data_IF_577429893830
#
_entry.id   IF_577429893830
#
_cell.length_a   1.000
_cell.length_b   1.000
_cell.length_c   1.000
_cell.angle_alpha   90.00
_cell.angle_beta   90.00
_cell.angle_gamma   90.00
#
_symmetry.space_group_name_H-M   'P 1'
#
loop_
_entity.id
_entity.type
_entity.pdbx_description
1 polymer ?
#
# COMPACT_ATOMS: atom_id res chain seq x y z
N UNK A 1 7.19 16.94 3.59
CA UNK A 1 6.26 16.12 3.88
C UNK A 1 5.64 16.69 5.59
N UNK A 2 4.33 15.92 6.02
CA UNK A 2 3.92 16.65 6.99
C UNK A 2 4.85 16.81 8.35
N UNK A 3 5.24 15.41 8.80
CA UNK A 3 5.64 15.58 9.90
C UNK A 3 7.39 15.39 9.79
N UNK A 4 8.01 15.62 10.91
CA UNK A 4 9.99 15.67 10.41
C UNK A 4 10.20 15.29 11.85
N UNK A 5 11.18 14.22 12.30
CA UNK A 5 11.60 13.32 10.87
C UNK A 5 10.72 12.49 9.95
N UNK A 6 11.05 12.23 8.69
CA UNK A 6 10.60 11.21 8.02
C UNK A 6 11.62 10.69 7.01
N UNK A 7 10.68 9.64 6.11
CA UNK A 7 11.34 9.02 5.06
C UNK A 7 12.65 9.74 4.20
N UNK A 8 11.91 10.86 4.23
CA UNK A 8 13.07 11.85 3.06
C UNK A 8 13.97 13.12 3.72
N UNK A 9 14.06 12.83 4.97
CA UNK A 9 14.25 13.82 6.00
C UNK A 9 15.87 13.07 6.26
N UNK A 10 16.70 13.19 4.61
CA UNK A 10 18.13 12.36 4.85
C UNK A 10 18.49 13.28 3.07
N UNK A 11 20.18 12.89 3.11
CA UNK A 11 20.53 13.37 2.19
C UNK A 11 19.77 13.53 0.41
N UNK A 12 18.82 12.35 0.58
CA UNK A 12 18.25 12.70 -1.12
C UNK A 12 17.29 14.03 -1.30
N UNK A 13 17.53 14.46 -0.29
CA UNK A 13 16.78 16.02 -0.54
C UNK A 13 17.70 17.29 -1.06
N UNK A 14 19.05 16.64 -0.82
CA UNK A 14 20.22 17.14 -1.41
C UNK A 14 20.84 17.17 -3.03
N UNK A 15 20.32 15.54 -3.35
CA UNK A 15 20.39 15.92 -4.97
C UNK A 15 19.42 15.28 -5.91
N UNK A 16 18.20 15.57 -4.93
CA UNK A 16 16.51 15.15 -5.70
C UNK A 16 15.84 16.17 -5.40
N UNK A 17 14.90 16.07 -6.37
CA UNK A 17 13.08 16.86 -5.57
C UNK A 17 12.34 15.68 -5.72
N UNK A 18 11.75 16.69 -4.21
CA UNK A 18 10.97 14.86 -4.42
C UNK A 18 9.60 15.13 -3.80
N UNK A 19 8.90 14.39 -4.64
CA UNK A 19 6.88 14.08 -4.63
C UNK A 19 6.88 12.95 -3.64
N UNK A 20 5.87 13.55 -2.45
CA UNK A 20 5.45 12.29 -1.58
C UNK A 20 3.87 13.29 -1.75
N UNK A 21 2.59 11.98 -1.59
CA UNK A 21 1.76 12.76 -1.75
C UNK A 21 0.58 11.48 -1.06
N UNK A 22 -0.62 11.74 -0.58
CA UNK A 22 -1.52 10.96 -0.01
C UNK A 22 -2.32 10.73 -1.77
N UNK A 23 -2.34 9.35 -1.76
CA UNK A 23 -3.46 8.83 -2.75
C UNK A 23 -4.91 9.19 -2.13
N UNK A 24 -5.60 9.25 -3.32
CA UNK A 24 -7.18 9.19 -3.11
C UNK A 24 -7.66 8.25 -2.34
N UNK A 25 -8.77 8.90 -1.82
CA UNK A 25 -8.91 8.07 -0.57
C UNK A 25 -8.23 8.13 0.94
N UNK A 26 -7.21 8.32 1.11
CA UNK A 26 -6.34 8.05 1.80
C UNK A 26 -5.39 9.57 2.47
N UNK A 27 -5.18 9.92 3.59
CA UNK A 27 -4.09 10.81 4.44
C UNK A 27 -5.02 12.08 4.43
N UNK A 28 -4.96 13.11 4.21
CA UNK A 28 -5.96 14.44 4.09
C UNK A 28 -6.24 14.61 2.00
N UNK A 29 -5.75 13.54 1.91
CA UNK A 29 -6.67 13.78 0.31
C UNK A 29 -7.93 13.33 0.04
N UNK A 30 -8.74 13.84 -0.68
CA UNK A 30 -10.77 13.77 -0.25
C UNK A 30 -10.99 12.27 -0.93
N UNK A 31 -11.66 11.79 -0.65
CA UNK A 31 -12.58 10.50 -0.59
C UNK A 31 -13.56 10.51 -1.52
N UNK A 32 -13.28 10.87 -2.89
CA UNK A 32 -14.16 11.02 -4.10
C UNK A 32 -15.15 9.62 -3.96
N UNK A 33 -16.83 10.14 -4.41
CA UNK A 33 -17.47 9.08 -4.89
C UNK A 33 -17.02 8.17 -6.11
N UNK A 34 -17.43 7.02 -6.23
CA UNK A 34 -17.65 6.46 -6.93
C UNK A 34 -16.31 4.65 -6.87
N UNK A 35 -16.31 4.13 -7.93
CA UNK A 35 -15.57 2.54 -7.61
C UNK A 35 -13.87 2.83 -8.16
N UNK A 36 -13.10 3.09 -7.08
CA UNK A 36 -11.31 3.36 -7.52
C UNK A 36 -10.87 2.15 -8.49
N UNK A 37 -9.94 2.65 -9.43
CA UNK A 37 -9.71 1.45 -10.04
C UNK A 37 -7.63 1.92 -9.90
N UNK A 38 -6.88 0.75 -10.16
CA UNK A 38 -5.39 1.14 -10.30
C UNK A 38 -5.50 1.64 -11.66
N UNK A 39 -6.03 2.18 -12.37
CA UNK A 39 -5.54 3.40 -13.41
C UNK A 39 -5.66 4.57 -13.14
N UNK A 40 -6.88 4.66 -12.08
CA UNK A 40 -7.10 6.27 -11.29
C UNK A 40 -5.83 6.43 -10.31
N UNK A 41 -5.24 5.39 -9.46
CA UNK A 41 -4.38 5.66 -8.97
C UNK A 41 -3.18 6.31 -9.47
N UNK A 42 -2.77 5.63 -10.83
CA UNK A 42 -1.78 5.36 -11.87
C UNK A 42 -1.76 7.59 -12.32
N UNK A 43 -3.37 7.98 -12.42
CA UNK A 43 -3.44 8.56 -13.41
C UNK A 43 -3.39 9.70 -12.09
N UNK A 44 -3.50 9.80 -11.22
CA UNK A 44 -3.46 11.21 -10.28
C UNK A 44 -1.99 11.17 -10.03
N UNK A 45 -1.20 9.57 -10.37
CA UNK A 45 0.54 10.44 -10.27
C UNK A 45 1.01 10.64 -11.64
N UNK A 46 0.17 10.40 -12.54
CA UNK A 46 1.25 11.50 -13.42
C UNK A 46 0.41 12.63 -14.06
N UNK A 47 -0.57 13.40 -12.81
CA UNK A 47 -1.53 14.47 -13.00
C UNK A 47 -0.47 15.71 -12.25
N UNK A 48 0.22 14.98 -10.96
CA UNK A 48 0.58 15.47 -10.08
C UNK A 48 1.82 16.06 -10.92
N UNK A 49 2.70 14.88 -11.49
CA UNK A 49 3.91 14.86 -11.95
C UNK A 49 3.61 16.01 -13.11
N UNK A 50 2.94 15.52 -13.69
CA UNK A 50 3.03 17.02 -14.96
C UNK A 50 2.44 17.97 -14.38
N UNK A 51 1.57 18.43 -13.85
CA UNK A 51 1.03 19.82 -12.43
C UNK A 51 2.46 20.29 -11.95
N UNK A 52 3.41 19.38 -11.78
CA UNK A 52 4.72 20.40 -11.20
C UNK A 52 5.82 20.04 -12.48
N UNK A 53 5.49 20.20 -14.23
CA UNK A 53 5.82 20.59 -15.19
C UNK A 53 6.51 19.66 -15.11
N UNK A 54 7.43 18.31 -14.55
CA UNK A 54 8.17 17.12 -14.37
C UNK A 54 8.28 16.16 -16.21
N UNK A 55 9.17 16.83 -16.66
CA UNK A 55 9.41 15.99 -18.09
C UNK A 55 9.68 14.32 -18.06
N UNK A 56 10.13 13.99 -16.71
CA UNK A 56 10.70 12.60 -16.83
C UNK A 56 10.99 12.46 -15.04
N UNK A 57 10.82 11.11 -14.58
CA UNK A 57 11.00 11.47 -12.98
C UNK A 57 11.46 9.92 -12.99
N UNK A 58 11.85 9.64 -11.66
CA UNK A 58 12.04 8.20 -11.05
C UNK A 58 10.50 8.06 -10.07
N UNK A 59 10.56 6.61 -9.82
CA UNK A 59 9.35 6.33 -9.33
C UNK A 59 9.59 5.28 -8.57
N UNK A 60 9.39 5.55 -7.33
CA UNK A 60 9.84 4.19 -6.04
C UNK A 60 8.60 3.67 -5.84
N UNK A 61 8.22 2.78 -5.65
CA UNK A 61 6.81 2.84 -5.42
C UNK A 61 7.05 0.86 -4.18
N UNK A 62 6.57 1.52 -2.75
CA UNK A 62 6.70 0.41 -1.90
C UNK A 62 4.66 -0.43 -1.75
N UNK A 63 4.94 -1.48 -1.84
CA UNK A 63 3.64 -2.15 -1.50
C UNK A 63 2.42 -1.69 -2.38
N UNK A 64 1.44 -1.34 -2.01
CA UNK A 64 0.18 -0.99 -2.63
C UNK A 64 1.19 0.37 -4.15
N UNK A 65 1.83 1.25 -3.25
CA UNK A 65 2.26 1.89 -3.96
C UNK A 65 3.42 1.23 -5.40
N UNK A 66 3.76 0.39 -5.17
CA UNK A 66 4.54 -0.48 -6.24
C UNK A 66 3.84 -1.19 -7.08
N UNK A 67 2.25 -0.87 -7.06
CA UNK A 67 1.52 -1.40 -8.07
C UNK A 67 0.94 -0.46 -8.49
N UNK A 68 0.52 0.79 -8.41
CA UNK A 68 0.40 2.23 -8.61
C UNK A 68 1.39 2.21 -9.73
N UNK A 69 2.84 2.52 -9.38
CA UNK A 69 3.75 2.66 -9.99
C UNK A 69 4.31 1.88 -10.94
N UNK A 70 3.85 0.07 -11.36
CA UNK A 70 4.04 -0.62 -12.34
C UNK A 70 2.40 0.20 -13.53
N UNK A 71 1.52 0.36 -12.94
CA UNK A 71 0.39 1.06 -13.75
C UNK A 71 0.80 2.53 -14.17
N UNK A 72 1.44 3.36 -13.49
CA UNK A 72 2.33 4.57 -14.00
C UNK A 72 3.43 4.51 -14.79
N UNK A 73 4.26 3.27 -14.94
CA UNK A 73 5.11 2.69 -16.21
C UNK A 73 4.45 2.38 -17.45
N UNK A 74 3.30 1.54 -17.12
CA UNK A 74 2.48 0.81 -18.60
C UNK A 74 1.54 2.09 -18.83
N UNK A 75 1.32 2.99 -18.44
CA UNK A 75 0.44 3.93 -19.08
C UNK A 75 0.86 5.17 -19.57
N UNK A 76 1.80 5.36 -18.45
CA UNK A 76 2.82 6.77 -19.08
C UNK A 76 3.91 6.97 -19.12
N UNK A 77 5.06 5.65 -20.08
CA UNK A 77 5.95 5.12 -19.97
C UNK A 77 7.01 6.43 -20.23
N UNK A 78 6.64 7.41 -20.78
CA UNK A 78 7.76 8.56 -21.02
C UNK A 78 8.15 9.30 -19.90
N UNK A 79 7.17 9.17 -18.79
CA UNK A 79 7.26 9.78 -17.25
C UNK A 79 8.17 9.03 -16.77
N UNK A 80 8.60 7.58 -16.79
CA UNK A 80 9.01 6.98 -15.76
C UNK A 80 10.54 6.81 -16.31
N UNK A 81 11.74 7.43 -16.02
CA UNK A 81 12.60 7.39 -16.46
C UNK A 81 13.40 5.89 -15.48
N UNK A 82 13.58 5.47 -14.51
CA UNK A 82 13.84 4.28 -13.69
C UNK A 82 12.26 4.19 -13.02
N UNK A 83 12.76 2.78 -12.29
CA UNK A 83 11.39 2.78 -11.47
C UNK A 83 12.23 1.57 -10.59
N UNK A 84 12.00 1.68 -9.39
CA UNK A 84 12.21 0.89 -8.20
C UNK A 84 10.87 -0.01 -7.77
N UNK A 85 10.63 -0.99 -7.34
CA UNK A 85 9.84 -2.11 -6.22
C UNK A 85 10.14 -2.47 -5.44
N UNK A 86 9.44 -2.33 -4.24
CA UNK A 86 9.78 -2.78 -3.11
C UNK A 86 8.81 -3.52 -2.15
N UNK A 87 9.00 -4.52 -2.32
CA UNK A 87 7.46 -5.36 -1.15
C UNK A 87 6.35 -5.43 -1.76
N UNK A 88 6.32 -5.38 -3.38
CA UNK A 88 5.25 -5.53 -3.99
C UNK A 88 4.44 -6.92 -4.93
N UNK A 89 4.03 -6.59 -5.48
CA UNK A 89 2.82 -8.09 -6.27
C UNK A 89 3.03 -7.32 -7.58
N UNK A 90 3.71 -8.19 -8.80
CA UNK A 90 3.15 -7.67 -10.40
C UNK A 90 1.75 -8.23 -10.30
N UNK A 91 0.36 -8.77 -9.49
CA UNK A 91 -0.66 -8.73 -9.96
C UNK A 91 -1.00 -10.00 -10.94
N UNK A 92 -2.64 -9.90 -11.64
CA UNK A 92 -2.59 -11.24 -12.65
C UNK A 92 -2.42 -12.58 -11.63
N UNK A 93 -1.96 -13.72 -12.40
CA UNK A 93 -1.72 -14.95 -11.82
C UNK A 93 -0.50 -15.04 -10.69
N UNK A 94 -0.39 -14.37 -10.33
CA UNK A 94 1.15 -13.92 -9.52
C UNK A 94 0.89 -13.26 -8.53
N UNK A 95 -0.69 -12.74 -7.86
CA UNK A 95 -1.19 -11.83 -7.20
C UNK A 95 -0.79 -12.04 -5.83
N UNK A 96 -0.90 -10.90 -5.42
CA UNK A 96 -0.60 -10.77 -3.72
C UNK A 96 -1.50 -11.33 -3.12
N UNK A 97 -2.03 -11.92 -2.00
CA UNK A 97 -2.64 -12.47 -1.06
C UNK A 97 -4.33 -11.59 -1.18
N UNK A 98 -5.36 -11.46 -1.52
CA UNK A 98 -6.46 -11.18 -1.32
C UNK A 98 -7.02 -10.69 -0.55
N UNK A 99 -6.06 -9.41 0.14
CA UNK A 99 -6.53 -8.24 1.10
C UNK A 99 -8.23 -8.20 1.49
N UNK A 100 -8.95 -7.72 0.32
CA UNK A 100 -10.28 -7.50 0.49
C UNK A 100 -11.35 -8.59 1.57
N UNK A 101 -10.74 -9.94 1.35
CA UNK A 101 -11.49 -11.24 2.18
C UNK A 101 -11.10 -11.45 3.09
N UNK A 102 -9.98 -10.55 3.84
CA UNK A 102 -10.13 -10.11 5.36
C UNK A 102 -11.14 -9.47 5.92
N UNK A 103 -11.82 -8.69 4.76
CA UNK A 103 -12.73 -7.52 5.43
C UNK A 103 -14.38 -8.68 5.88
N UNK A 104 -14.34 -9.97 5.40
CA UNK A 104 -15.72 -10.81 4.77
C UNK A 104 -15.23 -11.60 6.74
N UNK A 105 -14.25 -11.30 7.36
CA UNK A 105 -13.95 -12.51 8.21
C UNK A 105 -14.13 -11.65 9.82
N UNK A 106 -14.74 -12.04 10.85
CA UNK A 106 -15.11 -12.19 12.14
C UNK A 106 -13.79 -11.58 12.88
N UNK A 107 -13.73 -10.28 13.69
CA UNK A 107 -12.35 -9.77 13.98
C UNK A 107 -11.15 -10.53 14.39
N UNK A 108 -11.84 -11.74 15.67
CA UNK A 108 -10.83 -12.76 15.62
C UNK A 108 -10.44 -13.66 14.56
N UNK A 109 -10.66 -14.18 13.71
CA UNK A 109 -10.78 -14.49 11.84
C UNK A 109 -9.68 -13.86 11.32
N UNK A 110 -10.53 -12.63 11.37
CA UNK A 110 -9.07 -11.42 10.77
C UNK A 110 -7.71 -11.45 11.10
N UNK A 111 -7.64 -11.03 12.19
CA UNK A 111 -6.20 -11.19 12.75
C UNK A 111 -5.56 -12.15 13.20
N UNK A 112 -6.26 -13.55 13.43
CA UNK A 112 -5.57 -14.57 13.15
C UNK A 112 -5.19 -15.07 11.43
N UNK A 113 -5.64 -14.70 10.38
CA UNK A 113 -5.27 -14.86 8.90
C UNK A 113 -4.44 -13.54 8.38
N UNK A 114 -4.29 -12.31 9.40
CA UNK A 114 -3.51 -11.29 9.25
C UNK A 114 -2.29 -11.66 9.95
N UNK A 115 -2.01 -12.13 10.90
CA UNK A 115 -0.51 -12.59 11.43
C UNK A 115 0.14 -13.94 10.65
N UNK A 116 -0.57 -14.73 9.95
CA UNK A 116 0.22 -15.75 9.14
C UNK A 116 0.22 -15.22 7.51
N UNK A 117 -0.66 -14.18 7.01
CA UNK A 117 -0.42 -13.65 6.18
C UNK A 117 1.09 -12.64 6.25
N UNK A 118 0.94 -11.91 6.97
CA UNK A 118 2.39 -11.18 7.23
C UNK A 118 3.56 -11.68 7.70
N UNK A 119 3.43 -12.99 8.20
CA UNK A 119 5.30 -13.51 8.31
C UNK A 119 4.61 -14.96 7.85
N UNK A 120 5.37 -15.65 7.11
CA UNK A 120 4.97 -16.92 6.47
C UNK A 120 5.68 -18.20 7.37
N UNK A 121 6.98 -17.56 8.65
CA UNK A 121 7.70 -18.15 9.33
C UNK A 121 6.49 -18.42 10.98
N UNK A 122 5.33 -17.28 10.90
CA UNK A 122 4.46 -17.92 11.96
C UNK A 122 3.67 -19.39 11.45
N UNK A 123 4.39 -20.69 11.53
CA UNK A 123 3.62 -21.60 11.41
C UNK A 123 2.39 -22.24 12.40
N UNK A 124 2.16 -23.35 12.84
CA UNK A 124 1.74 -24.18 13.72
C UNK A 124 2.35 -24.68 14.61
N UNK A 125 3.61 -25.08 13.93
CA UNK A 125 4.86 -25.74 14.99
C UNK A 125 5.23 -24.26 15.56
N UNK A 126 5.64 -23.34 14.83
CA UNK A 126 6.06 -22.10 15.43
C UNK A 126 4.77 -21.48 17.05
N UNK A 127 3.66 -21.48 16.70
CA UNK A 127 3.02 -20.65 17.78
C UNK A 127 3.28 -21.99 18.63
N UNK A 128 2.48 -23.80 18.37
CA UNK A 128 2.95 -24.23 19.55
C UNK A 128 4.37 -24.42 20.30
N UNK A 129 5.42 -24.42 19.47
CA UNK A 129 6.75 -23.92 20.36
C UNK A 129 7.15 -22.32 21.21
N UNK A 130 6.04 -21.58 20.91
CA UNK A 130 6.41 -19.92 21.30
C UNK A 130 4.59 -19.43 21.39
N UNK A 131 3.86 -19.89 22.19
CA UNK A 131 2.48 -19.42 22.91
C UNK A 131 2.40 -17.89 23.28
N UNK A 132 3.16 -17.81 24.36
CA UNK A 132 3.49 -16.32 24.74
C UNK A 132 4.17 -15.59 23.72
N UNK A 133 4.78 -15.83 22.94
CA UNK A 133 4.89 -14.35 21.44
C UNK A 133 3.49 -14.41 20.59
N UNK A 134 3.05 -15.73 20.24
CA UNK A 134 2.27 -15.42 19.57
C UNK A 134 0.99 -14.90 20.42
N UNK A 135 0.80 -14.95 20.91
CA UNK A 135 -0.26 -14.23 21.95
C UNK A 135 0.08 -12.83 21.84
N UNK A 136 1.19 -12.30 22.34
CA UNK A 136 1.75 -11.00 22.53
C UNK A 136 1.42 -10.35 20.69
N UNK A 137 1.78 -11.44 19.81
CA UNK A 137 1.37 -10.43 18.25
C UNK A 137 -0.46 -10.27 18.42
N UNK A 138 -0.86 -11.51 18.49
CA UNK A 138 -2.72 -11.18 18.75
C UNK A 138 -3.37 -10.02 19.43
N UNK A 139 -2.80 -10.46 20.47
CA UNK A 139 -3.08 -9.13 21.15
C UNK A 139 -2.68 -7.48 20.62
N UNK A 140 -1.77 -7.70 19.97
CA UNK A 140 -1.15 -6.12 19.31
C UNK A 140 -1.89 -6.36 18.57
N UNK A 141 -1.89 -7.08 17.20
CA UNK A 141 -2.89 -6.66 16.43
C UNK A 141 -4.38 -6.61 16.24
N UNK A 142 -4.88 -6.91 17.80
CA UNK A 142 -6.26 -6.57 18.04
C UNK A 142 -6.54 -5.50 18.54
N UNK A 143 -5.50 -4.76 18.61
CA UNK A 143 -6.05 -3.54 19.34
C UNK A 143 -5.28 -2.76 18.15
N UNK A 144 -4.52 -3.30 16.94
CA UNK A 144 -4.59 -2.09 15.98
C UNK A 144 -5.67 -1.90 15.11
N UNK A 145 -6.38 -3.37 14.83
CA UNK A 145 -7.79 -3.22 14.43
C UNK A 145 -8.84 -2.41 14.88
N UNK A 146 -8.99 -2.54 15.93
CA UNK A 146 -9.74 -1.98 17.09
C UNK A 146 -9.60 -0.34 16.33
N UNK A 147 -8.79 0.08 16.57
CA UNK A 147 -8.51 1.75 16.27
C UNK A 147 -8.81 2.61 14.93
N UNK A 148 -9.21 1.17 14.40
CA UNK A 148 -9.70 1.28 12.03
C UNK A 148 -11.31 2.10 12.62
N UNK A 149 -11.32 3.07 13.00
CA UNK A 149 -12.36 4.24 12.52
C UNK A 149 -12.81 3.89 10.64
N UNK A 150 -14.29 3.66 10.76
CA UNK A 150 -14.85 3.38 9.56
C UNK A 150 -14.09 4.42 7.94
N UNK A 151 -13.10 3.48 7.54
CA UNK A 151 -12.30 3.38 6.44
C UNK A 151 -12.83 3.55 4.88
N UNK A 152 -13.65 4.07 4.62
CA UNK A 152 -14.51 3.89 3.57
C UNK A 152 -13.53 4.75 2.09
N UNK A 153 -12.10 5.21 2.42
CA UNK A 153 -11.25 5.06 1.40
C UNK A 153 -10.27 3.68 1.42
N UNK A 154 -9.88 3.17 2.56
CA UNK A 154 -9.34 1.65 2.56
C UNK A 154 -9.96 0.90 2.12
N UNK A 155 -11.18 1.08 1.85
CA UNK A 155 -12.22 -0.19 1.65
C UNK A 155 -12.26 0.25 -0.39
N UNK A 156 -12.21 1.56 -1.37
CA UNK A 156 -12.12 1.32 -2.13
C UNK A 156 -10.61 1.43 -2.48
N UNK A 157 -9.45 1.50 -1.88
CA UNK A 157 -8.24 0.90 -2.01
C UNK A 157 -8.18 -0.32 -2.23
N UNK A 158 -8.68 -1.31 -1.27
CA UNK A 158 -9.25 -2.58 -1.38
C UNK A 158 -9.57 -3.16 -2.41
N UNK A 159 -10.72 -2.54 -3.14
CA UNK A 159 -11.12 -2.80 -4.40
C UNK A 159 -10.61 -2.48 -5.76
N UNK A 160 -9.76 -1.46 -5.61
CA UNK A 160 -9.30 -1.38 -6.58
C UNK A 160 -8.05 -2.03 -7.15
N UNK A 161 -7.30 -2.61 -5.88
CA UNK A 161 -6.32 -3.58 -5.88
C UNK A 161 -6.72 -5.27 -6.58
N UNK A 162 -7.95 -5.33 -5.74
CA UNK A 162 -8.90 -6.56 -6.19
C UNK A 162 -8.98 -7.28 -7.54
N UNK A 163 -8.45 -6.19 -8.55
CA UNK A 163 -8.44 -5.97 -10.64
C UNK A 163 -7.00 -5.66 -11.03
N UNK A 164 -5.89 -5.37 -9.96
CA UNK A 164 -4.46 -5.08 -10.40
C UNK A 164 -3.66 -6.67 -11.10
N UNK A 165 -4.03 -6.20 -12.78
CA UNK A 165 -3.08 -6.97 -13.35
C UNK A 165 -1.71 -6.01 -14.15
#
# INVERSE_FOLDING_TARGET
>A
MRLSPNAFDNNLKDNFQLLAYDQRGLGQTQIPDGPYTMKDYADDAFSLINKLGWKETYVVGISFGGMVAQHLAIRHPHQVKKLVLMCTSPGGKNHSYPLHELEDLDKKSHVRKFISISDNRITKEFIKKNPDIYEMLYEQFMQYIDKGNNNKGKLLQLEARKHHD
#
